data_IF_388824527414
#
_entry.id   IF_388824527414
#
_cell.length_a   1.000
_cell.length_b   1.000
_cell.length_c   1.000
_cell.angle_alpha   90.00
_cell.angle_beta   90.00
_cell.angle_gamma   90.00
#
_symmetry.space_group_name_H-M   'P 1'
#
loop_
_entity.id
_entity.type
_entity.pdbx_description
1 polymer ?
#
# COMPACT_ATOMS: atom_id res chain seq x y z
N UNK A 1 -16.38 -0.83 20.82
CA UNK A 1 -15.14 -0.71 20.08
C UNK A 1 -13.80 0.47 20.49
N UNK A 2 -12.69 -0.65 20.29
CA UNK A 2 -11.41 -0.07 21.01
C UNK A 2 -11.23 0.85 20.56
N UNK A 3 -10.13 1.87 21.32
CA UNK A 3 -9.33 3.10 20.68
C UNK A 3 -8.57 3.04 19.51
N UNK A 4 -8.37 1.81 19.21
CA UNK A 4 -7.27 0.96 18.47
C UNK A 4 -7.63 1.03 17.07
N UNK A 5 -8.85 0.73 16.78
CA UNK A 5 -9.85 0.77 15.88
C UNK A 5 -10.02 1.78 15.36
N UNK A 6 -10.27 2.62 16.01
CA UNK A 6 -10.82 3.97 15.57
C UNK A 6 -9.92 5.04 15.14
N UNK A 7 -8.24 4.44 15.72
CA UNK A 7 -7.52 4.98 15.35
C UNK A 7 -6.60 4.58 13.24
N UNK A 8 -6.64 3.29 13.50
CA UNK A 8 -6.63 2.63 12.10
C UNK A 8 -7.65 2.96 11.44
N UNK A 9 -8.85 3.28 11.70
CA UNK A 9 -9.73 4.00 10.17
C UNK A 9 -9.51 4.96 9.64
N UNK A 10 -9.01 6.37 10.88
CA UNK A 10 -8.40 7.52 10.78
C UNK A 10 -7.26 7.36 10.16
N UNK A 11 -6.44 6.40 10.48
CA UNK A 11 -5.09 6.33 9.92
C UNK A 11 -5.16 6.08 7.44
N UNK A 12 -6.32 5.23 7.99
CA UNK A 12 -6.57 4.88 6.29
C UNK A 12 -7.68 5.82 5.57
N UNK A 13 -8.29 6.88 6.20
CA UNK A 13 -8.67 8.28 5.70
C UNK A 13 -7.91 8.92 5.43
N UNK A 14 -6.32 9.00 6.27
CA UNK A 14 -5.63 10.28 6.09
C UNK A 14 -4.70 9.84 4.57
N UNK A 15 -4.25 8.32 4.57
CA UNK A 15 -3.82 8.07 3.95
C UNK A 15 -4.29 7.90 2.37
N UNK A 16 -5.69 7.49 2.15
CA UNK A 16 -6.23 7.75 1.02
C UNK A 16 -6.68 9.01 0.54
N UNK A 17 -6.24 10.26 1.26
CA UNK A 17 -6.90 11.85 1.08
C UNK A 17 -5.39 12.27 0.37
N UNK A 18 -4.26 11.57 1.22
CA UNK A 18 -3.46 12.07 0.91
C UNK A 18 -2.40 11.31 -0.63
N UNK A 19 -3.19 10.15 -0.31
CA UNK A 19 -2.72 9.57 -1.89
C UNK A 19 -3.50 9.89 -3.15
N UNK A 20 -4.47 10.59 -3.09
CA UNK A 20 -5.66 11.60 -3.84
C UNK A 20 -5.18 12.67 -4.21
N UNK A 21 -4.46 13.74 -2.97
CA UNK A 21 -4.44 14.97 -3.45
C UNK A 21 -2.76 15.18 -3.40
N UNK A 22 -1.74 14.44 -2.65
CA UNK A 22 -0.39 14.66 -2.58
C UNK A 22 0.19 15.76 -1.24
N UNK A 23 -1.06 16.51 -0.69
CA UNK A 23 -0.92 17.19 0.18
C UNK A 23 -0.87 16.85 1.86
N UNK A 24 -0.16 17.69 2.09
CA UNK A 24 -0.68 17.35 4.23
C UNK A 24 -1.71 16.89 4.27
N UNK A 25 -2.39 16.24 5.42
CA UNK A 25 -3.62 16.15 5.80
C UNK A 25 -4.13 16.19 7.07
N UNK A 26 -4.73 17.87 7.03
CA UNK A 26 -4.85 18.80 8.74
C UNK A 26 -6.05 18.56 9.36
N UNK A 27 -6.16 18.23 10.28
CA UNK A 27 -7.68 17.75 11.39
C UNK A 27 -8.75 18.81 10.67
N UNK A 28 -8.71 20.04 10.27
CA UNK A 28 -9.62 21.14 9.79
C UNK A 28 -10.56 20.39 8.71
N UNK A 29 -9.23 19.56 7.44
CA UNK A 29 -9.47 19.17 6.12
C UNK A 29 -10.20 17.86 6.48
N UNK A 30 -10.17 17.17 7.39
CA UNK A 30 -10.42 15.79 7.81
C UNK A 30 -12.17 15.44 8.15
N UNK A 31 -12.16 17.08 9.42
CA UNK A 31 -13.18 17.48 9.86
C UNK A 31 -14.46 17.63 9.04
N UNK A 32 -13.79 18.42 7.86
CA UNK A 32 -15.19 18.65 6.15
C UNK A 32 -15.06 17.93 5.49
N UNK A 33 -14.24 16.81 5.41
CA UNK A 33 -15.21 15.47 4.42
C UNK A 33 -16.22 14.76 4.89
N UNK A 34 -16.66 15.10 6.41
CA UNK A 34 -17.90 14.42 6.92
C UNK A 34 -17.94 13.15 7.01
N UNK A 35 -16.36 12.61 6.14
CA UNK A 35 -16.16 10.98 6.72
C UNK A 35 -15.84 10.63 7.92
N UNK A 36 -15.70 11.34 9.19
CA UNK A 36 -15.50 11.08 10.45
C UNK A 36 -16.16 11.42 11.23
N UNK A 37 -17.28 11.57 12.02
CA UNK A 37 -17.94 11.92 13.18
C UNK A 37 -16.70 12.55 14.55
N UNK A 38 -15.50 13.05 13.99
CA UNK A 38 -15.22 13.39 15.43
C UNK A 38 -14.62 15.18 14.95
N UNK A 39 -14.99 15.63 16.69
CA UNK A 39 -14.81 17.37 16.63
C UNK A 39 -13.20 17.73 16.15
N UNK A 40 -12.72 18.76 15.57
CA UNK A 40 -11.24 18.92 15.28
C UNK A 40 -10.48 19.01 16.09
N UNK A 41 -11.10 19.20 17.48
CA UNK A 41 -10.17 18.44 18.82
C UNK A 41 -9.66 17.48 18.68
N UNK A 42 -10.54 16.26 18.92
CA UNK A 42 -10.72 15.13 18.69
C UNK A 42 -9.55 14.24 17.73
N UNK A 43 -9.80 15.04 16.37
CA UNK A 43 -9.04 14.63 15.40
C UNK A 43 -7.09 14.96 15.63
N UNK A 44 -7.27 15.96 16.31
CA UNK A 44 -6.11 16.82 16.45
C UNK A 44 -5.22 15.75 17.59
N UNK A 45 -5.82 15.24 18.74
CA UNK A 45 -5.52 14.46 19.23
C UNK A 45 -5.03 12.81 19.06
N UNK A 46 -5.70 12.45 17.96
CA UNK A 46 -5.66 11.43 17.18
C UNK A 46 -4.41 11.41 16.48
N UNK A 47 -4.50 12.43 15.88
CA UNK A 47 -3.10 12.51 14.90
C UNK A 47 -1.79 12.71 15.91
N UNK A 48 -1.85 12.96 16.51
CA UNK A 48 -0.55 13.35 17.35
C UNK A 48 -0.63 11.72 18.28
N UNK A 49 -1.61 11.04 18.23
CA UNK A 49 -1.26 9.89 18.97
C UNK A 49 -0.66 8.85 17.80
N UNK A 50 -1.24 8.90 16.21
CA UNK A 50 -0.09 8.57 15.15
C UNK A 50 1.06 8.46 15.02
N UNK A 51 1.33 9.92 15.39
CA UNK A 51 2.47 10.55 15.22
C UNK A 51 3.39 10.09 15.83
N UNK A 52 2.94 9.82 17.64
CA UNK A 52 3.67 9.55 18.11
C UNK A 52 4.04 7.74 18.05
N UNK A 53 2.66 7.15 17.47
CA UNK A 53 3.05 5.72 16.69
C UNK A 53 4.16 5.52 15.52
N UNK A 54 5.10 6.63 14.98
CA UNK A 54 5.29 6.54 13.96
C UNK A 54 4.82 6.04 12.37
N UNK A 55 3.50 6.35 12.56
CA UNK A 55 2.21 6.14 11.23
C UNK A 55 2.48 7.56 10.37
N UNK A 56 2.54 8.61 11.08
CA UNK A 56 2.19 9.93 10.44
C UNK A 56 3.32 10.63 10.77
N UNK A 57 3.83 11.72 10.10
CA UNK A 57 4.50 12.89 10.44
C UNK A 57 4.23 13.83 9.80
N UNK A 58 4.62 15.01 10.82
CA UNK A 58 4.37 16.72 10.45
C UNK A 58 5.91 17.09 9.95
N UNK A 59 5.83 17.62 8.20
CA UNK A 59 6.87 18.41 7.69
C UNK A 59 7.44 19.42 8.42
N UNK A 60 6.08 20.52 8.59
CA UNK A 60 6.18 21.70 9.18
C UNK A 60 5.58 22.16 10.41
N UNK A 61 6.04 23.32 11.24
CA UNK A 61 5.36 23.34 12.17
C UNK A 61 4.41 24.53 11.75
N UNK A 62 3.65 23.99 10.62
CA UNK A 62 2.07 24.37 10.54
C UNK A 62 1.36 23.54 9.59
N UNK A 63 1.63 22.48 8.95
CA UNK A 63 1.54 22.19 8.21
C UNK A 63 0.41 20.43 8.77
N UNK A 64 -0.32 19.96 7.84
CA UNK A 64 -1.04 18.45 7.78
C UNK A 64 -0.09 17.21 8.55
N UNK A 65 -0.72 16.36 8.98
CA UNK A 65 0.03 15.03 8.67
C UNK A 65 0.96 14.09 7.42
N UNK A 66 1.33 13.74 6.74
CA UNK A 66 2.02 13.39 5.80
C UNK A 66 2.33 11.61 6.11
N UNK A 67 1.50 10.47 5.77
CA UNK A 67 1.72 9.22 6.15
C UNK A 67 3.12 8.82 6.23
N UNK A 68 3.92 7.53 7.20
CA UNK A 68 5.67 7.55 7.25
C UNK A 68 5.27 6.21 6.30
N UNK A 69 6.25 5.60 5.67
CA UNK A 69 6.01 4.32 5.29
C UNK A 69 5.76 3.34 5.93
N UNK A 70 5.75 3.21 7.55
CA UNK A 70 5.48 2.18 8.20
C UNK A 70 3.59 2.26 8.27
N UNK A 71 3.48 3.72 8.34
CA UNK A 71 1.76 3.76 8.15
C UNK A 71 1.24 3.53 6.91
N UNK A 72 2.09 3.71 5.75
CA UNK A 72 1.69 3.16 4.40
C UNK A 72 1.63 1.38 4.14
N UNK A 73 2.42 1.02 5.15
CA UNK A 73 2.66 -0.68 5.41
C UNK A 73 1.85 -1.42 5.80
N UNK A 74 1.10 -0.58 6.77
CA UNK A 74 0.21 -1.42 7.72
C UNK A 74 -1.07 -1.15 7.17
N UNK A 75 -1.60 0.40 6.03
CA UNK A 75 -2.12 0.52 5.70
C UNK A 75 -2.61 -0.37 4.15
N UNK A 76 -1.48 -1.29 3.67
CA UNK A 76 -1.29 -2.18 2.55
C UNK A 76 -1.94 -3.11 3.31
N UNK A 77 -1.41 -3.50 4.72
CA UNK A 77 -1.75 -4.95 4.98
C UNK A 77 -3.19 -4.84 5.33
N UNK A 78 -3.95 -3.82 5.81
CA UNK A 78 -5.53 -4.11 6.42
C UNK A 78 -5.95 -3.95 5.16
N UNK A 79 -5.45 -3.50 3.72
CA UNK A 79 -6.36 -3.05 2.74
C UNK A 79 -5.71 -4.46 1.59
N UNK A 80 -4.85 -5.12 1.27
CA UNK A 80 -4.53 -6.04 0.75
C UNK A 80 -5.39 -7.22 1.63
N UNK A 81 -5.67 -7.06 2.39
CA UNK A 81 -6.65 -8.17 2.98
C UNK A 81 -7.49 -8.97 2.37
N UNK A 82 -8.04 -7.18 1.85
CA UNK A 82 -8.92 -7.74 0.59
C UNK A 82 -7.74 -7.91 -0.90
N UNK A 83 -7.49 -9.29 -1.03
CA UNK A 83 -7.10 -9.93 -1.62
C UNK A 83 -7.72 -9.10 -2.99
N UNK A 84 -6.83 -8.83 -4.59
CA UNK A 84 -7.61 -8.69 -5.21
C UNK A 84 -8.09 -10.11 -5.68
N UNK A 85 -9.53 -10.30 -5.78
CA UNK A 85 -10.35 -11.52 -5.93
C UNK A 85 -9.36 -12.23 -6.94
N UNK A 86 -9.33 -13.33 -6.70
CA UNK A 86 -8.27 -13.80 -7.70
C UNK A 86 -8.56 -13.39 -9.30
N UNK A 87 -7.33 -13.23 -9.81
CA UNK A 87 -7.27 -12.43 -11.25
C UNK A 87 -6.99 -13.64 -12.04
N UNK A 88 -7.65 -14.53 -12.00
CA UNK A 88 -7.89 -15.57 -12.81
C UNK A 88 -7.40 -15.39 -14.28
N UNK A 89 -6.48 -14.69 -14.38
CA UNK A 89 -5.33 -14.41 -16.05
C UNK A 89 -4.95 -16.25 -15.76
N UNK A 90 -5.62 -16.73 -17.13
CA UNK A 90 -4.92 -17.78 -17.44
C UNK A 90 -3.26 -18.04 -16.94
N UNK A 91 -3.39 -18.38 -15.79
CA UNK A 91 -2.07 -17.62 -15.73
C UNK A 91 -0.99 -19.79 -15.95
N UNK A 92 -1.97 -20.78 -15.93
CA UNK A 92 -1.57 -21.91 -16.85
C UNK A 92 -0.41 -21.06 -18.34
N UNK A 93 -1.55 -21.21 -19.09
CA UNK A 93 -1.14 -20.47 -20.22
C UNK A 93 0.05 -19.39 -20.07
N UNK A 94 -0.39 -18.69 -19.60
CA UNK A 94 1.19 -17.47 -19.79
C UNK A 94 1.90 -18.09 -19.28
N UNK A 95 2.22 -19.35 -18.55
CA UNK A 95 3.27 -19.75 -17.53
C UNK A 95 3.57 -20.98 -18.97
N UNK A 96 2.95 -21.44 -19.33
CA UNK A 96 3.01 -22.06 -20.42
C UNK A 96 4.27 -21.45 -21.58
N UNK A 97 3.94 -20.09 -22.29
CA UNK A 97 3.79 -19.45 -23.33
C UNK A 97 5.46 -18.37 -22.79
N UNK A 98 5.63 -18.22 -21.23
CA UNK A 98 6.76 -18.24 -20.62
C UNK A 98 8.03 -18.48 -20.43
N UNK A 99 7.69 -19.72 -20.34
CA UNK A 99 8.76 -20.93 -20.50
C UNK A 99 8.95 -21.00 -21.44
N UNK A 100 8.09 -21.40 -22.41
CA UNK A 100 8.98 -21.66 -24.39
C UNK A 100 9.59 -20.45 -24.49
N UNK A 101 9.02 -19.47 -24.09
CA UNK A 101 10.30 -18.05 -24.53
C UNK A 101 11.23 -18.12 -23.72
N UNK A 102 11.61 -17.89 -22.62
CA UNK A 102 12.61 -18.53 -21.68
C UNK A 102 13.34 -19.73 -22.24
N UNK A 103 13.08 -20.17 -22.78
CA UNK A 103 13.62 -21.76 -23.30
C UNK A 103 14.59 -21.41 -24.77
N UNK A 104 13.39 -20.99 -25.48
CA UNK A 104 13.63 -20.29 -27.17
C UNK A 104 15.14 -19.49 -27.03
N UNK A 105 14.68 -18.75 -25.71
CA UNK A 105 15.79 -17.20 -25.67
C UNK A 105 17.50 -17.98 -25.11
N UNK A 106 17.04 -18.90 -24.10
CA UNK A 106 18.14 -19.79 -23.85
C UNK A 106 18.80 -20.42 -24.66
N UNK A 107 18.26 -20.97 -25.60
CA UNK A 107 19.35 -21.60 -27.00
C UNK A 107 20.06 -20.71 -27.98
N UNK A 108 19.55 -19.26 -27.65
CA UNK A 108 20.48 -18.82 -28.27
C UNK A 108 21.70 -17.60 -28.08
N UNK A 109 20.86 -17.31 -26.57
CA UNK A 109 21.75 -16.21 -25.62
C UNK A 109 23.07 -17.24 -25.21
N UNK A 110 24.19 -16.79 -24.92
CA UNK A 110 25.09 -17.04 -24.02
C UNK A 110 24.87 -16.69 -22.93
N UNK A 111 24.02 -16.87 -22.25
CA UNK A 111 23.51 -16.35 -20.65
C UNK A 111 22.39 -16.73 -20.18
N UNK A 112 21.95 -16.60 -18.91
CA UNK A 112 20.97 -16.87 -18.35
C UNK A 112 19.32 -15.87 -18.76
N UNK A 113 18.64 -16.62 -18.77
CA UNK A 113 17.55 -15.54 -18.91
C UNK A 113 16.53 -16.38 -18.10
N UNK A 114 15.86 -15.33 -17.06
CA UNK A 114 14.65 -15.82 -16.42
C UNK A 114 13.69 -15.17 -16.47
N UNK A 115 12.38 -15.50 -16.67
CA UNK A 115 11.22 -15.27 -16.20
C UNK A 115 10.42 -14.96 -15.21
N UNK A 116 9.73 -13.93 -14.97
CA UNK A 116 8.67 -14.10 -13.84
C UNK A 116 7.61 -13.76 -13.87
N UNK A 117 6.48 -14.36 -13.15
CA UNK A 117 5.38 -14.22 -13.01
C UNK A 117 4.59 -13.93 -11.81
N UNK A 118 4.07 -12.62 -11.47
CA UNK A 118 3.75 -12.61 -10.07
C UNK A 118 2.96 -13.56 -9.86
N UNK A 119 2.86 -14.20 -8.23
CA UNK A 119 2.47 -15.37 -7.18
C UNK A 119 3.71 -16.64 -7.96
N UNK A 120 4.54 -16.64 -7.31
CA UNK A 120 5.10 -17.75 -6.91
C UNK A 120 5.57 -18.84 -8.20
N UNK A 121 6.25 -19.01 -9.01
CA UNK A 121 7.58 -19.79 -9.68
C UNK A 121 8.62 -19.43 -10.34
N UNK A 122 9.60 -19.54 -9.96
CA UNK A 122 11.02 -19.15 -10.36
C UNK A 122 11.78 -20.36 -11.44
N UNK A 123 11.25 -19.87 -13.20
CA UNK A 123 12.22 -20.93 -13.88
C UNK A 123 13.27 -20.43 -13.72
N UNK A 124 14.44 -21.30 -13.65
CA UNK A 124 16.00 -21.19 -13.51
C UNK A 124 16.15 -21.99 -14.78
N UNK A 125 16.85 -21.82 -15.93
CA UNK A 125 17.33 -22.58 -16.65
C UNK A 125 19.09 -21.96 -16.82
N UNK A 126 19.56 -22.49 -16.25
CA UNK A 126 21.09 -22.18 -16.50
C UNK A 126 22.19 -23.81 -16.71
N UNK A 127 23.41 -23.20 -17.39
CA UNK A 127 24.02 -23.99 -18.32
C UNK A 127 24.73 -24.43 -16.63
#
# INVERSE_FOLDING_TARGET
MTTNTKLLALLDTVIECYLDKGEPVGSKFLNSLEVVDYAPSTLRKYLNILEKQGMVYQPYNSSGRIPTLQGLSAYLDSTLAQKPDDIDLHLDSARQELKSLVETLGEVADGVVVGFIRNDEYYYLGI
#
